data_IF_542170786382
#
_entry.id   IF_542170786382
#
_cell.length_a   1.000
_cell.length_b   1.000
_cell.length_c   1.000
_cell.angle_alpha   90.00
_cell.angle_beta   90.00
_cell.angle_gamma   90.00
#
_symmetry.space_group_name_H-M   'P 1'
#
loop_
_entity.id
_entity.type
_entity.pdbx_description
1 polymer ?
#
# COMPACT_ATOMS: atom_id res chain seq x y z
N UNK A 1 -1.76 -1.69 -10.15
CA UNK A 1 -1.17 -0.84 -9.55
C UNK A 1 0.57 -0.44 -9.89
N UNK A 2 1.23 -1.71 -10.16
CA UNK A 2 2.39 -1.98 -10.40
C UNK A 2 2.58 -1.20 -12.05
N UNK A 3 1.41 -1.20 -13.07
CA UNK A 3 1.17 -0.94 -14.46
C UNK A 3 1.34 0.17 -14.39
N UNK A 4 1.06 1.31 -13.29
CA UNK A 4 1.10 2.70 -13.20
C UNK A 4 -0.33 3.38 -13.79
N UNK A 5 -1.38 2.28 -13.98
CA UNK A 5 -2.51 2.60 -14.52
C UNK A 5 -3.54 3.40 -13.68
N UNK A 6 -4.26 4.66 -13.93
CA UNK A 6 -5.28 4.70 -12.74
C UNK A 6 -6.38 4.69 -13.55
N UNK A 7 -7.45 4.32 -12.48
CA UNK A 7 -8.73 3.74 -13.05
C UNK A 7 -9.73 4.69 -13.31
N UNK A 8 -9.43 6.11 -12.64
CA UNK A 8 -10.22 7.20 -13.13
C UNK A 8 -9.31 7.96 -12.83
N UNK A 9 -9.56 9.43 -13.64
CA UNK A 9 -9.20 10.82 -13.95
C UNK A 9 -9.77 11.48 -13.76
N UNK A 10 -9.69 13.22 -13.33
CA UNK A 10 -10.21 14.56 -13.32
C UNK A 10 -10.46 14.78 -14.96
N UNK A 11 -11.81 15.40 -15.82
CA UNK A 11 -11.71 15.87 -16.79
C UNK A 11 -11.28 17.50 -16.61
N UNK A 12 -11.40 18.27 -17.55
CA UNK A 12 -11.05 19.90 -17.68
C UNK A 12 -12.22 20.46 -16.61
N UNK A 13 -13.20 19.73 -16.11
CA UNK A 13 -14.21 20.24 -15.05
C UNK A 13 -14.14 19.81 -13.97
N UNK A 14 -12.96 19.06 -13.54
CA UNK A 14 -12.57 18.37 -12.27
C UNK A 14 -13.82 17.03 -12.07
N UNK A 15 -14.10 16.62 -13.03
CA UNK A 15 -15.60 15.75 -13.12
C UNK A 15 -14.71 14.02 -13.45
N UNK A 16 -14.56 13.41 -12.57
CA UNK A 16 -13.98 11.84 -12.42
C UNK A 16 -14.44 11.22 -13.72
N UNK A 17 -13.72 10.62 -14.62
CA UNK A 17 -13.89 9.36 -16.10
C UNK A 17 -13.34 8.66 -15.46
N UNK A 18 -13.84 7.17 -16.03
CA UNK A 18 -13.13 6.13 -16.00
C UNK A 18 -11.93 5.87 -17.14
N UNK A 19 -10.78 5.83 -16.93
CA UNK A 19 -9.82 5.66 -18.00
C UNK A 19 -9.52 4.24 -18.51
N UNK A 20 -10.30 3.29 -18.15
CA UNK A 20 -10.11 2.02 -18.11
C UNK A 20 -10.47 1.80 -19.94
N UNK A 21 -11.66 2.38 -20.57
CA UNK A 21 -11.96 2.72 -22.22
C UNK A 21 -10.96 3.43 -22.81
N UNK A 22 -9.91 3.91 -22.58
CA UNK A 22 -9.56 4.88 -23.58
C UNK A 22 -7.97 4.21 -24.02
N UNK A 23 -7.89 2.86 -23.35
CA UNK A 23 -6.71 1.85 -24.13
C UNK A 23 -7.49 0.29 -23.78
N UNK A 24 -7.99 0.21 -24.26
CA UNK A 24 -8.53 -1.06 -24.07
C UNK A 24 -7.55 -2.43 -24.06
N UNK A 25 -6.98 -2.34 -24.86
CA UNK A 25 -5.72 -3.29 -25.26
C UNK A 25 -4.65 -3.71 -24.01
N UNK A 26 -3.90 -2.49 -23.56
CA UNK A 26 -3.05 -2.19 -22.23
C UNK A 26 -4.15 -2.97 -20.88
N UNK A 27 -5.88 -2.23 -21.02
CA UNK A 27 -6.50 -2.86 -20.15
C UNK A 27 -6.52 -4.35 -19.92
N UNK A 28 -7.18 -4.90 -21.18
CA UNK A 28 -6.78 -6.39 -21.30
C UNK A 28 -6.03 -6.82 -20.69
N UNK A 29 -4.78 -6.29 -21.09
CA UNK A 29 -3.09 -7.11 -20.94
C UNK A 29 -2.69 -7.14 -19.44
N UNK A 30 -2.84 -6.11 -18.84
CA UNK A 30 -3.11 -5.92 -17.26
C UNK A 30 -3.83 -6.91 -16.85
N UNK A 31 -4.95 -7.02 -17.23
CA UNK A 31 -5.86 -7.68 -16.49
C UNK A 31 -5.85 -8.91 -16.39
N UNK A 32 -5.48 -9.75 -18.16
CA UNK A 32 -4.74 -11.40 -18.24
C UNK A 32 -3.50 -11.16 -17.31
N UNK A 33 -2.56 -10.32 -16.98
CA UNK A 33 -1.19 -10.63 -16.07
C UNK A 33 -1.83 -10.65 -14.80
N UNK A 34 -3.06 -10.08 -13.93
CA UNK A 34 -3.26 -10.18 -13.08
C UNK A 34 -4.29 -11.80 -12.47
N UNK A 35 -5.28 -11.85 -13.23
CA UNK A 35 -5.99 -13.30 -13.65
C UNK A 35 -5.39 -13.80 -13.68
N UNK A 36 -3.98 -14.44 -14.56
CA UNK A 36 -2.97 -15.64 -14.60
C UNK A 36 -2.31 -15.39 -13.37
N UNK A 37 -1.49 -14.19 -12.70
CA UNK A 37 -1.03 -14.35 -11.49
C UNK A 37 -1.95 -15.06 -10.22
N UNK A 38 -3.13 -14.46 -10.34
CA UNK A 38 -3.54 -15.12 -9.01
C UNK A 38 -4.50 -16.66 -9.38
N UNK A 39 -4.52 -17.13 -10.17
CA UNK A 39 -5.05 -18.57 -11.19
C UNK A 39 -3.84 -19.76 -10.30
N UNK A 40 -2.41 -18.94 -10.48
CA UNK A 40 -1.03 -19.76 -10.51
C UNK A 40 -1.33 -20.45 -8.65
N UNK A 41 -2.04 -21.73 -8.23
CA UNK A 41 -2.21 -22.05 -7.53
C UNK A 41 -0.78 -22.61 -6.71
N UNK A 42 -0.06 -22.88 -7.08
CA UNK A 42 1.44 -23.87 -6.66
C UNK A 42 2.06 -22.73 -6.40
N UNK A 43 2.31 -21.48 -6.60
CA UNK A 43 3.38 -20.21 -6.47
C UNK A 43 2.41 -19.28 -5.90
N UNK A 44 1.20 -19.12 -5.59
CA UNK A 44 0.76 -17.92 -5.04
C UNK A 44 -0.30 -18.43 -4.33
N UNK A 45 -0.33 -17.94 -3.06
CA UNK A 45 -0.74 -17.89 -2.08
C UNK A 45 -2.20 -16.44 -1.79
N UNK A 46 -3.40 -16.90 -2.06
CA UNK A 46 -4.31 -15.83 -2.23
C UNK A 46 -5.75 -15.91 -0.66
N UNK A 47 -5.28 -15.09 0.09
CA UNK A 47 -5.75 -15.32 1.92
C UNK A 47 -7.76 -15.71 1.56
N UNK A 48 -8.38 -15.05 0.87
CA UNK A 48 -10.13 -14.79 0.57
C UNK A 48 -10.10 -15.70 -1.09
N UNK A 49 -9.36 -16.38 -1.19
CA UNK A 49 -9.44 -17.94 -2.22
C UNK A 49 -9.43 -19.17 -1.88
N UNK A 50 -9.87 -20.23 -2.24
CA UNK A 50 -10.43 -21.26 -1.81
C UNK A 50 -8.64 -21.72 -1.88
N UNK A 51 -8.19 -23.41 -0.96
CA UNK A 51 -9.25 -23.55 -0.03
C UNK A 51 -9.09 -22.62 1.38
N UNK A 52 -9.26 -21.59 1.43
CA UNK A 52 -9.04 -20.71 2.47
C UNK A 52 -10.20 -20.17 3.08
N UNK A 53 -11.06 -19.94 2.01
CA UNK A 53 -12.13 -19.41 2.28
C UNK A 53 -13.41 -20.19 2.88
N UNK A 54 -13.82 -19.81 4.07
CA UNK A 54 -14.90 -20.86 4.71
C UNK A 54 -14.46 -21.61 5.80
N UNK A 55 -13.23 -21.65 6.09
CA UNK A 55 -12.44 -21.99 7.05
C UNK A 55 -12.91 -22.22 8.54
N UNK A 56 -13.96 -21.32 8.84
CA UNK A 56 -14.26 -20.55 10.25
C UNK A 56 -12.96 -19.76 11.06
N UNK A 57 -12.33 -19.00 10.01
CA UNK A 57 -10.85 -18.49 10.37
C UNK A 57 -11.60 -16.61 10.96
N UNK A 58 -11.36 -16.21 11.87
CA UNK A 58 -12.36 -14.90 12.27
C UNK A 58 -11.44 -14.14 11.53
N UNK A 59 -10.21 -13.71 11.21
CA UNK A 59 -9.70 -13.05 10.04
C UNK A 59 -8.46 -14.33 8.97
N UNK A 60 -8.73 -14.51 7.99
CA UNK A 60 -8.22 -15.31 7.36
C UNK A 60 -7.02 -14.89 7.07
N UNK A 61 -6.74 -13.42 6.44
CA UNK A 61 -5.65 -13.04 5.97
C UNK A 61 -4.51 -13.68 7.10
N UNK A 62 -4.83 -13.16 8.28
CA UNK A 62 -3.67 -13.44 9.60
C UNK A 62 -3.45 -14.77 9.70
N UNK A 63 -4.69 -15.93 9.58
CA UNK A 63 -4.45 -16.99 9.77
C UNK A 63 -3.83 -18.08 8.62
N UNK A 64 -3.69 -17.06 7.27
CA UNK A 64 -3.03 -18.04 5.98
C UNK A 64 -1.99 -17.33 6.05
N UNK A 65 -2.03 -15.99 4.56
CA UNK A 65 -1.09 -15.67 3.94
C UNK A 65 0.04 -14.76 5.12
N UNK A 66 -0.24 -14.16 5.81
CA UNK A 66 0.37 -13.66 7.08
C UNK A 66 0.87 -14.76 8.11
N UNK A 67 0.64 -15.55 8.39
CA UNK A 67 1.55 -16.66 8.84
C UNK A 67 2.22 -17.30 8.64
N UNK A 68 2.31 -17.53 7.42
CA UNK A 68 3.00 -17.95 6.13
C UNK A 68 3.94 -17.49 5.82
N UNK A 69 4.07 -16.22 6.02
CA UNK A 69 4.97 -15.52 5.86
C UNK A 69 6.18 -15.50 7.19
N UNK A 70 5.24 -15.10 8.30
CA UNK A 70 6.16 -15.06 9.25
C UNK A 70 6.78 -16.75 9.65
N UNK A 71 5.92 -17.74 9.30
CA UNK A 71 6.81 -19.13 9.01
C UNK A 71 7.84 -19.33 8.49
N UNK A 72 8.64 -18.83 7.46
CA UNK A 72 9.23 -18.64 6.18
C UNK A 72 8.86 -19.70 5.03
N UNK A 73 7.57 -19.87 4.95
CA UNK A 73 7.16 -20.30 3.58
C UNK A 73 6.73 -19.54 2.27
N UNK A 74 7.29 -18.32 2.76
CA UNK A 74 6.55 -17.57 1.54
C UNK A 74 7.85 -16.40 1.10
N UNK A 75 8.45 -16.48 0.36
CA UNK A 75 9.63 -15.94 -0.48
C UNK A 75 9.04 -14.30 -0.58
N UNK A 76 8.00 -13.93 -1.01
CA UNK A 76 7.53 -12.56 -1.23
C UNK A 76 6.29 -12.56 -0.36
N UNK A 77 5.72 -11.17 0.36
CA UNK A 77 4.34 -10.89 0.95
C UNK A 77 4.46 -9.92 0.55
N UNK A 78 3.29 -9.12 -0.29
CA UNK A 78 2.65 -7.97 -0.40
C UNK A 78 1.92 -7.27 0.35
N UNK A 79 2.07 -6.14 1.30
CA UNK A 79 1.62 -5.74 2.63
C UNK A 79 1.57 -4.10 2.51
N UNK A 80 1.18 -3.71 3.36
CA UNK A 80 1.36 -2.10 3.82
C UNK A 80 2.39 -2.33 5.23
N UNK A 81 3.16 -0.93 4.60
CA UNK A 81 4.87 -1.13 5.85
C UNK A 81 4.10 -0.91 7.18
N UNK A 82 2.82 -0.53 7.87
CA UNK A 82 2.40 -1.16 9.25
C UNK A 82 2.32 -2.02 9.87
N UNK A 83 2.61 -2.89 8.85
CA UNK A 83 2.20 -4.53 9.09
C UNK A 83 4.41 -5.12 9.98
N UNK A 84 5.35 -3.92 8.87
CA UNK A 84 6.13 -4.67 9.52
C UNK A 84 6.86 -5.06 10.97
N UNK A 85 6.15 -3.72 11.99
CA UNK A 85 6.22 -4.13 13.61
C UNK A 85 5.83 -5.89 13.45
N UNK A 86 4.79 -6.27 13.23
CA UNK A 86 4.44 -8.19 13.59
C UNK A 86 5.44 -8.59 13.26
N UNK A 87 6.75 -8.33 12.04
CA UNK A 87 7.52 -9.20 11.79
C UNK A 87 8.86 -9.59 12.59
N UNK A 88 9.38 -8.69 13.12
CA UNK A 88 9.97 -7.80 14.42
C UNK A 88 10.65 -9.69 14.94
N UNK A 89 9.76 -10.36 15.27
CA UNK A 89 9.67 -11.66 15.59
C UNK A 89 9.86 -13.35 14.70
N UNK A 90 10.21 -12.65 13.78
CA UNK A 90 10.63 -13.54 12.60
C UNK A 90 12.08 -14.17 12.56
N UNK A 91 12.62 -15.54 12.22
CA UNK A 91 14.06 -16.14 12.61
C UNK A 91 14.75 -15.37 11.58
N UNK A 92 13.95 -15.43 10.20
CA UNK A 92 14.79 -14.83 8.96
C UNK A 92 14.76 -13.50 9.07
N UNK A 93 16.28 -12.78 8.67
CA UNK A 93 15.96 -11.69 8.01
C UNK A 93 14.82 -11.46 6.58
N UNK A 94 14.83 -10.18 6.86
CA UNK A 94 13.72 -9.45 5.53
C UNK A 94 14.16 -8.25 4.55
N UNK A 95 14.07 -8.15 3.55
CA UNK A 95 13.94 -6.89 2.98
C UNK A 95 13.04 -6.02 2.78
N UNK A 96 12.68 -4.79 2.73
CA UNK A 96 11.88 -3.51 2.36
C UNK A 96 12.05 -3.63 0.36
N UNK A 97 11.09 -4.25 -0.30
CA UNK A 97 11.12 -3.77 -1.80
C UNK A 97 10.20 -3.17 -2.21
N UNK A 98 10.27 -2.15 -3.60
CA UNK A 98 9.33 -1.59 -4.11
C UNK A 98 8.11 -2.94 -4.66
N UNK A 99 6.72 -2.64 -4.82
CA UNK A 99 5.90 -3.21 -5.53
C UNK A 99 6.57 -3.32 -7.30
N UNK A 100 7.25 -4.59 -7.94
CA UNK A 100 7.78 -5.00 -8.94
C UNK A 100 6.85 -4.03 -10.36
N UNK A 101 7.82 -3.60 -10.83
CA UNK A 101 7.50 -3.05 -12.33
C UNK A 101 6.52 -4.12 -13.08
N UNK A 102 5.38 -3.78 -13.89
CA UNK A 102 4.48 -4.65 -14.66
C UNK A 102 4.94 -4.73 -16.06
N UNK A 103 6.78 -3.28 -16.23
CA UNK A 103 6.98 -3.59 -17.62
C UNK A 103 8.17 -3.02 -17.10
N UNK A 104 9.44 -3.56 -17.65
CA UNK A 104 11.05 -3.18 -17.25
C UNK A 104 11.04 -1.69 -17.41
N UNK A 105 9.97 -1.36 -18.90
CA UNK A 105 10.40 -0.01 -19.53
C UNK A 105 9.98 0.90 -18.69
N UNK A 106 9.14 0.66 -18.02
CA UNK A 106 8.29 1.96 -16.95
C UNK A 106 9.66 2.35 -16.50
N UNK A 107 9.38 4.06 -16.32
CA UNK A 107 10.32 5.04 -15.98
C UNK A 107 10.95 4.87 -14.29
N UNK A 108 9.21 4.08 -13.81
CA UNK A 108 9.23 4.33 -11.90
C UNK A 108 8.77 3.21 -11.49
N UNK A 109 8.84 2.92 -10.14
CA UNK A 109 8.17 2.22 -9.91
C UNK A 109 6.57 2.45 -9.18
N UNK A 110 5.51 2.14 -9.32
CA UNK A 110 4.06 2.85 -8.73
C UNK A 110 3.63 2.06 -7.61
N UNK A 111 3.46 2.77 -6.62
CA UNK A 111 2.44 2.60 -5.47
C UNK A 111 1.18 3.24 -5.49
N UNK A 112 0.59 2.10 -4.40
CA UNK A 112 -0.80 2.96 -4.13
C UNK A 112 -1.23 3.07 -3.13
N UNK A 113 -1.54 4.23 -2.52
CA UNK A 113 -2.29 4.09 -1.04
C UNK A 113 -3.43 3.68 -1.18
N UNK A 114 -4.09 3.03 0.13
CA UNK A 114 -4.88 2.44 0.50
C UNK A 114 -6.14 3.50 0.68
N UNK A 115 -7.33 3.76 0.32
CA UNK A 115 -8.36 4.54 0.77
C UNK A 115 -8.75 4.00 2.31
N UNK A 116 -8.68 2.98 2.30
CA UNK A 116 -9.46 2.79 3.71
C UNK A 116 -8.18 2.66 4.72
N UNK A 117 -6.91 3.35 5.02
CA UNK A 117 -5.22 3.79 5.31
C UNK A 117 -4.67 5.01 5.37
N UNK A 118 -6.23 5.93 4.68
CA UNK A 118 -5.74 7.20 4.37
C UNK A 118 -6.46 7.77 5.65
N UNK A 119 -5.59 8.78 6.56
CA UNK A 119 -6.15 9.49 7.59
C UNK A 119 -6.39 10.93 7.01
N UNK A 120 -7.45 11.83 7.33
CA UNK A 120 -7.69 13.18 7.05
C UNK A 120 -7.61 13.57 8.48
N UNK A 121 -7.14 15.27 8.25
CA UNK A 121 -7.73 16.11 9.67
C UNK A 121 -8.40 16.56 8.77
N UNK A 122 -9.37 16.21 9.72
CA UNK A 122 -10.53 17.44 9.77
C UNK A 122 -11.03 18.73 10.88
N UNK A 123 -11.18 19.91 10.47
CA UNK A 123 -11.55 21.42 11.06
C UNK A 123 -12.93 21.01 11.56
N UNK A 124 -13.47 21.03 12.55
CA UNK A 124 -14.68 21.45 12.70
C UNK A 124 -15.83 22.44 12.39
N UNK A 125 -16.59 22.49 11.92
CA UNK A 125 -17.23 23.74 11.68
C UNK A 125 -17.48 24.92 12.80
N UNK A 126 -18.33 25.85 12.58
CA UNK A 126 -18.49 27.14 13.37
C UNK A 126 -16.90 27.70 14.31
N UNK A 127 -15.47 27.62 13.27
CA UNK A 127 -14.76 28.90 14.09
C UNK A 127 -15.05 30.45 13.19
N UNK A 128 -14.32 31.03 13.78
CA UNK A 128 -14.27 32.37 13.04
C UNK A 128 -13.36 32.39 12.20
N UNK A 129 -12.95 33.39 10.65
CA UNK A 129 -11.57 33.69 9.56
C UNK A 129 -10.47 33.12 10.52
N UNK A 130 -9.99 34.44 11.66
CA UNK A 130 -9.07 34.36 12.55
C UNK A 130 -8.48 32.68 13.22
N UNK A 131 -9.51 32.68 13.86
CA UNK A 131 -9.32 31.24 14.31
C UNK A 131 -8.91 29.83 12.99
N UNK A 132 -9.33 29.83 12.07
CA UNK A 132 -9.39 28.97 10.95
C UNK A 132 -7.85 29.55 10.50
N UNK A 133 -7.16 30.79 10.60
CA UNK A 133 -6.14 31.36 9.72
C UNK A 133 -5.02 30.31 10.62
N UNK A 134 -5.18 30.71 11.99
CA UNK A 134 -4.72 30.31 12.86
C UNK A 134 -4.43 28.35 13.09
N UNK A 135 -5.59 27.56 13.28
CA UNK A 135 -5.35 26.41 12.75
C UNK A 135 -4.61 26.02 11.78
N UNK A 136 -4.66 26.78 10.28
CA UNK A 136 -4.07 26.47 9.48
C UNK A 136 -2.42 26.48 9.32
N UNK A 137 -1.99 27.67 10.27
CA UNK A 137 -0.92 28.18 10.40
C UNK A 137 -0.10 26.57 11.23
N UNK A 138 -1.03 26.57 12.39
CA UNK A 138 -1.11 25.68 12.98
C UNK A 138 0.10 23.72 12.60
N UNK A 139 -1.03 23.66 11.80
CA UNK A 139 -1.69 22.93 10.45
C UNK A 139 -0.13 22.01 9.92
N UNK A 140 0.26 23.70 9.12
CA UNK A 140 1.02 23.65 8.31
C UNK A 140 3.00 22.98 8.90
N UNK A 141 2.41 23.98 9.96
CA UNK A 141 3.76 24.23 11.01
C UNK A 141 3.96 22.47 11.30
N UNK A 142 3.12 21.74 12.28
CA UNK A 142 3.24 20.75 12.37
C UNK A 142 3.70 19.61 11.33
N UNK A 143 2.98 19.75 9.99
CA UNK A 143 3.51 19.30 8.71
C UNK A 143 4.76 19.25 8.02
N UNK A 144 5.22 20.69 8.55
CA UNK A 144 6.40 20.78 7.93
C UNK A 144 7.66 20.54 9.30
N UNK A 145 7.41 20.47 10.22
CA UNK A 145 8.29 19.55 11.31
C UNK A 145 8.11 17.92 11.30
N UNK A 146 7.39 17.47 10.82
CA UNK A 146 6.98 15.84 10.61
C UNK A 146 7.93 15.59 9.61
N UNK A 147 7.56 16.54 8.34
CA UNK A 147 8.50 15.93 7.21
C UNK A 147 10.20 15.99 7.85
N UNK A 148 10.59 16.82 8.69
CA UNK A 148 11.80 16.55 8.92
C UNK A 148 12.08 15.56 10.24
N UNK A 149 11.59 15.73 10.93
CA UNK A 149 12.03 14.78 12.21
C UNK A 149 11.51 13.46 12.19
N UNK A 150 10.16 13.58 11.94
CA UNK A 150 9.12 12.24 12.01
C UNK A 150 9.26 11.09 10.99
N UNK A 151 9.66 11.97 9.88
CA UNK A 151 9.77 11.29 8.65
C UNK A 151 11.23 10.55 8.34
N UNK A 152 12.23 11.20 8.79
CA UNK A 152 13.58 10.40 8.49
C UNK A 152 13.72 9.34 9.71
N UNK A 153 13.66 9.66 11.37
CA UNK A 153 13.04 8.69 12.22
C UNK A 153 12.45 7.55 11.81
N UNK A 154 11.39 7.62 11.25
CA UNK A 154 10.38 6.55 10.66
C UNK A 154 10.92 5.93 9.42
N UNK A 155 11.39 6.34 8.19
CA UNK A 155 12.04 5.78 7.41
C UNK A 155 13.75 5.38 7.78
N UNK A 156 14.36 5.83 7.75
CA UNK A 156 15.61 5.59 8.30
C UNK A 156 16.23 5.15 9.64
N UNK A 157 15.30 4.98 10.46
CA UNK A 157 16.12 4.26 11.88
C UNK A 157 14.72 2.79 12.32
N UNK A 158 13.29 3.89 12.02
CA UNK A 158 12.20 2.62 12.03
C UNK A 158 12.10 1.24 11.16
N UNK A 159 12.26 1.55 10.05
CA UNK A 159 11.96 0.71 9.36
C UNK A 159 13.54 0.44 8.37
N UNK A 160 14.10 0.77 8.34
CA UNK A 160 15.35 0.19 7.97
C UNK A 160 16.05 -0.63 8.55
N UNK A 161 16.06 -0.18 10.04
CA UNK A 161 17.42 -0.56 11.15
C UNK A 161 16.35 -1.79 11.98
N UNK A 162 15.21 -1.43 12.22
CA UNK A 162 14.41 -2.18 13.46
C UNK A 162 13.58 -3.27 12.92
N UNK A 163 13.00 -2.92 11.75
CA UNK A 163 11.89 -3.64 10.95
C UNK A 163 12.20 -4.70 9.90
N UNK A 164 13.08 -3.78 8.76
CA UNK A 164 13.51 -4.77 7.79
C UNK A 164 14.88 -5.14 7.98
N UNK A 165 15.67 -5.42 9.16
CA UNK A 165 16.73 -5.79 9.47
C UNK A 165 17.54 -5.66 8.17
N UNK A 166 17.54 -5.35 7.16
CA UNK A 166 18.47 -4.93 6.04
C UNK A 166 19.93 -4.42 6.20
N UNK A 167 21.35 -4.53 6.03
CA UNK A 167 22.55 -4.08 6.42
C UNK A 167 22.77 -3.18 5.56
#
# INVERSE_FOLDING_TARGET
>A
ISAGKKIALPDGDGIPYLTMNTDMTATANILTHVLDFYNEKETVMVANHEPYTNKGFSNVWEATVHKAFLEGRELFYMCGLILNTSFRKMKDDMGILPIPKFDPAQDRYYHTVSQANSDVMCIPAGFSESELDDIGLLASALSRESKKLVTPAYMDVQLKYRDARDE
#
